data_IF_043188069250
#
_entry.id   IF_043188069250
#
_cell.length_a   1.000
_cell.length_b   1.000
_cell.length_c   1.000
_cell.angle_alpha   90.00
_cell.angle_beta   90.00
_cell.angle_gamma   90.00
#
_symmetry.space_group_name_H-M   'P 1'
#
loop_
_entity.id
_entity.type
_entity.pdbx_description
1 polymer ?
#
# COMPACT_ATOMS: atom_id res chain seq x y z
N UNK A 1 -3.18 12.94 11.96
CA UNK A 1 -3.12 11.32 11.37
C UNK A 1 -2.44 11.79 10.00
N UNK A 2 -1.91 10.41 10.22
CA UNK A 2 -0.95 10.44 8.38
C UNK A 2 -1.72 9.57 7.46
N UNK A 3 -1.51 10.09 6.61
CA UNK A 3 -2.51 10.08 5.21
C UNK A 3 -1.82 10.01 3.54
N UNK A 4 -1.97 8.68 3.48
CA UNK A 4 -0.95 8.39 2.00
C UNK A 4 -2.32 8.51 0.77
N UNK A 5 -1.73 8.98 0.12
CA UNK A 5 -2.50 8.94 -1.11
C UNK A 5 -1.72 8.10 -2.20
N UNK A 6 -2.42 7.73 -3.33
CA UNK A 6 -2.43 6.95 -4.15
C UNK A 6 -2.88 7.81 -5.52
N UNK A 7 -2.44 7.65 -6.87
CA UNK A 7 -2.85 8.31 -7.90
C UNK A 7 -2.34 8.04 -9.34
N UNK A 8 -3.44 7.63 -9.97
CA UNK A 8 -2.72 7.08 -11.54
C UNK A 8 -2.65 8.66 -12.22
N UNK A 9 -1.11 9.10 -13.28
CA UNK A 9 -1.11 10.12 -13.72
C UNK A 9 -0.85 10.20 -14.95
N UNK A 10 -1.03 8.78 -15.73
CA UNK A 10 -0.74 8.41 -17.15
C UNK A 10 -1.57 9.09 -18.27
N UNK A 11 -3.21 9.27 -17.52
CA UNK A 11 -4.18 9.83 -17.88
C UNK A 11 -5.19 10.10 -17.46
N UNK A 12 -6.65 11.00 -17.26
CA UNK A 12 -7.24 11.10 -16.36
C UNK A 12 -8.62 9.72 -16.24
N UNK A 13 -8.14 8.73 -17.20
CA UNK A 13 -9.18 7.65 -17.34
C UNK A 13 -8.59 6.35 -16.67
N UNK A 14 -7.04 6.23 -16.58
CA UNK A 14 -6.39 5.39 -15.55
C UNK A 14 -6.86 5.22 -14.38
N UNK A 15 -6.94 3.69 -14.00
CA UNK A 15 -7.38 3.31 -12.78
C UNK A 15 -6.64 2.47 -12.06
N UNK A 16 -6.00 2.66 -10.70
CA UNK A 16 -5.45 1.30 -10.03
C UNK A 16 -6.11 -0.08 -10.58
N UNK A 17 -5.22 -1.09 -11.00
CA UNK A 17 -5.68 -2.11 -11.86
C UNK A 17 -5.39 -2.66 -10.56
N UNK A 18 -4.32 -2.90 -10.23
CA UNK A 18 -3.54 -3.60 -9.22
C UNK A 18 -2.82 -3.90 -8.20
N UNK A 19 -2.95 -4.07 -6.78
CA UNK A 19 -2.14 -3.30 -6.12
C UNK A 19 -1.20 -4.99 -5.70
N UNK A 20 0.31 -4.76 -6.34
CA UNK A 20 1.42 -5.83 -5.96
C UNK A 20 2.44 -6.02 -4.89
N UNK A 21 1.74 -4.74 -4.08
CA UNK A 21 2.44 -5.35 -2.67
C UNK A 21 1.84 -4.16 -1.99
N UNK A 22 1.29 -4.60 -0.41
CA UNK A 22 0.90 -3.59 0.75
C UNK A 22 1.56 -4.21 2.16
N UNK A 23 2.27 -3.18 3.01
CA UNK A 23 3.10 -3.81 3.75
C UNK A 23 2.42 -2.21 4.97
N UNK A 24 1.63 -2.40 6.37
CA UNK A 24 2.02 -1.46 7.33
C UNK A 24 3.02 -2.38 8.20
N UNK A 25 3.78 -1.70 8.37
CA UNK A 25 5.44 -2.74 8.64
C UNK A 25 6.40 -2.76 8.70
N UNK A 26 7.40 -3.58 8.49
CA UNK A 26 8.67 -3.31 8.39
C UNK A 26 9.42 -3.43 7.27
N UNK A 27 8.75 -3.11 6.11
CA UNK A 27 8.94 -3.88 4.93
C UNK A 27 10.84 -3.72 4.63
N UNK A 28 11.02 -5.14 3.84
CA UNK A 28 12.47 -4.84 3.64
C UNK A 28 12.80 -4.20 1.89
N UNK A 29 13.78 -3.60 2.00
CA UNK A 29 13.69 -2.99 0.18
C UNK A 29 14.73 -4.43 0.01
N UNK A 30 14.56 -4.71 -1.24
CA UNK A 30 15.31 -5.91 -2.41
C UNK A 30 16.57 -5.08 -3.25
N UNK A 31 17.36 -4.77 -2.72
CA UNK A 31 18.39 -3.76 -3.58
C UNK A 31 18.61 -4.46 -4.78
N UNK A 32 18.73 -6.27 -5.30
CA UNK A 32 19.01 -6.58 -6.46
C UNK A 32 17.63 -6.12 -7.33
N UNK A 33 16.32 -6.20 -6.95
CA UNK A 33 15.07 -5.71 -8.15
C UNK A 33 14.61 -4.77 -7.74
N UNK A 34 14.54 -3.88 -6.88
CA UNK A 34 14.15 -3.09 -6.35
C UNK A 34 12.44 -3.20 -5.97
N UNK A 35 11.95 -3.84 -5.51
CA UNK A 35 11.15 -4.98 -5.11
C UNK A 35 11.09 -4.50 -3.60
N UNK A 36 9.35 -4.28 -2.75
CA UNK A 36 9.44 -4.17 -1.23
C UNK A 36 9.42 -5.71 -1.06
N UNK A 37 9.60 -6.20 0.15
CA UNK A 37 9.28 -7.57 0.76
C UNK A 37 8.83 -7.26 2.10
N UNK A 38 7.80 -7.88 2.95
CA UNK A 38 7.47 -8.06 4.33
C UNK A 38 8.94 -8.20 5.14
N UNK A 39 8.51 -7.62 5.71
CA UNK A 39 9.78 -7.83 7.38
C UNK A 39 8.74 -8.94 7.81
N UNK A 40 9.55 -8.99 8.93
CA UNK A 40 9.33 -9.70 10.46
C UNK A 40 8.34 -8.94 11.21
N UNK A 41 7.67 -8.38 10.75
CA UNK A 41 6.36 -7.81 11.33
C UNK A 41 5.52 -6.88 10.54
N UNK A 42 3.96 -6.80 10.60
CA UNK A 42 3.05 -5.95 9.84
C UNK A 42 1.95 -6.52 9.87
N UNK A 43 0.84 -5.53 9.42
CA UNK A 43 -0.49 -6.02 9.74
C UNK A 43 -0.96 -7.08 8.97
N UNK A 44 -1.37 -8.08 9.04
CA UNK A 44 -1.82 -8.94 8.12
C UNK A 44 -3.11 -8.00 7.15
N UNK A 45 -3.95 -7.30 7.23
CA UNK A 45 -4.71 -6.96 6.95
C UNK A 45 -4.98 -5.88 5.44
N UNK A 46 -3.90 -5.87 5.88
CA UNK A 46 -2.71 -4.25 5.25
C UNK A 46 -3.41 -4.51 3.51
N UNK A 47 -2.96 -5.68 2.90
CA UNK A 47 -3.41 -5.71 1.30
C UNK A 47 -4.74 -5.63 1.04
N UNK A 48 -5.67 -6.49 1.84
CA UNK A 48 -7.11 -6.22 1.71
C UNK A 48 -7.44 -4.92 1.60
N UNK A 49 -7.27 -4.37 2.61
CA UNK A 49 -7.77 -2.92 3.02
C UNK A 49 -7.35 -1.80 1.76
N UNK A 50 -5.74 -2.41 1.76
CA UNK A 50 -5.85 -1.43 0.21
C UNK A 50 -6.20 -1.32 -1.42
N UNK A 51 -6.19 -3.24 -0.95
CA UNK A 51 -6.98 -3.40 -2.46
C UNK A 51 -9.15 -3.04 -2.50
N UNK A 52 -9.45 -3.00 -1.37
CA UNK A 52 -10.57 -2.85 -1.12
C UNK A 52 -10.77 -1.20 -1.19
N UNK A 53 -10.10 -0.07 -0.77
CA UNK A 53 -10.57 1.06 -1.29
C UNK A 53 -9.25 1.59 -2.24
N UNK A 54 -8.85 1.21 -3.03
CA UNK A 54 -8.03 1.56 -4.63
C UNK A 54 -8.52 1.04 -5.82
N UNK A 55 -8.76 -0.01 -5.73
CA UNK A 55 -9.04 -0.89 -7.06
C UNK A 55 -10.16 -0.29 -8.01
N UNK A 56 -9.43 -0.21 -8.70
CA UNK A 56 -10.55 0.63 -9.77
C UNK A 56 -11.17 2.11 -9.56
N UNK A 57 -10.35 3.01 -8.83
CA UNK A 57 -10.30 4.09 -8.97
C UNK A 57 -9.12 5.18 -9.51
N UNK A 58 -9.11 6.10 -9.83
CA UNK A 58 -8.27 6.79 -10.15
C UNK A 58 -7.30 7.57 -9.01
N UNK A 59 -7.62 7.87 -8.49
CA UNK A 59 -7.00 7.90 -6.99
C UNK A 59 -7.94 7.47 -5.39
N UNK A 60 -7.33 7.07 -4.26
CA UNK A 60 -7.58 6.38 -3.17
C UNK A 60 -6.85 7.69 -1.90
N UNK A 61 -7.21 7.73 -0.97
CA UNK A 61 -6.56 7.94 0.69
C UNK A 61 -6.73 7.00 1.30
N UNK A 62 -5.66 6.75 2.19
CA UNK A 62 -5.78 5.86 3.73
C UNK A 62 -5.29 6.60 4.80
N UNK A 63 -5.91 6.05 5.74
CA UNK A 63 -5.60 7.11 6.82
C UNK A 63 -4.47 5.80 7.45
N UNK A 64 -3.05 6.26 7.85
CA UNK A 64 -2.02 4.94 8.24
C UNK A 64 -2.53 4.99 9.90
N UNK A 65 -2.85 4.04 10.02
CA UNK A 65 -3.17 3.71 11.36
C UNK A 65 -3.46 2.20 12.00
N UNK A 66 -4.01 2.03 12.88
CA UNK A 66 -3.85 0.34 13.40
C UNK A 66 -5.55 0.61 13.59
N UNK A 67 -6.45 1.09 13.26
CA UNK A 67 -7.96 0.88 12.88
C UNK A 67 -8.09 0.72 11.64
N UNK A 68 -7.43 1.18 10.65
CA UNK A 68 -7.77 0.56 9.22
C UNK A 68 -6.96 -0.40 8.92
N UNK A 69 -5.94 -0.73 9.32
CA UNK A 69 -4.68 -1.94 8.71
C UNK A 69 -4.96 -2.87 9.98
N UNK A 70 -5.18 -3.26 10.98
CA UNK A 70 -4.81 -3.54 12.19
C UNK A 70 -3.44 -3.12 12.63
N UNK A 71 -3.33 -3.79 13.96
CA UNK A 71 -2.26 -3.58 14.63
C UNK A 71 -0.64 -3.96 13.59
N UNK A 72 0.53 -3.52 13.31
CA UNK A 72 1.73 -3.76 12.49
C UNK A 72 2.21 -5.00 13.67
N UNK A 73 2.06 -4.81 14.95
CA UNK A 73 3.12 -5.79 16.05
C UNK A 73 4.96 -5.39 15.48
N UNK A 74 5.00 -4.48 15.08
CA UNK A 74 5.94 -3.78 14.95
C UNK A 74 6.29 -2.68 16.26
N UNK A 75 7.74 -3.14 16.67
CA UNK A 75 8.36 -2.58 18.47
C UNK A 75 8.79 -0.88 18.03
N UNK A 76 9.03 -0.75 16.67
CA UNK A 76 9.51 0.73 16.02
C UNK A 76 9.64 0.77 14.50
N UNK A 77 9.78 2.17 14.13
CA UNK A 77 9.78 2.63 12.60
C UNK A 77 9.47 1.53 11.81
N UNK A 78 7.93 1.49 11.88
CA UNK A 78 7.00 0.41 11.08
C UNK A 78 6.60 2.39 10.12
N UNK A 79 5.99 1.70 8.64
CA UNK A 79 5.57 2.32 7.96
C UNK A 79 4.54 1.66 6.64
N UNK A 80 3.69 2.18 6.19
CA UNK A 80 2.86 1.90 5.07
C UNK A 80 3.43 1.99 3.84
N UNK A 81 4.19 0.87 3.31
CA UNK A 81 4.18 0.79 1.72
C UNK A 81 3.51 0.16 0.60
N UNK A 82 3.04 0.83 -0.06
CA UNK A 82 2.01 -0.03 -1.32
C UNK A 82 2.74 0.71 -2.34
N UNK A 83 3.04 -0.79 -3.56
CA UNK A 83 2.88 -0.38 -5.19
C UNK A 83 1.78 -0.85 -5.51
N UNK A 84 1.78 -0.78 -6.45
CA UNK A 84 0.77 -0.41 -7.95
C UNK A 84 0.76 -0.37 -8.81
N UNK A 85 -0.23 -0.92 -9.92
CA UNK A 85 0.23 -1.03 -11.41
C UNK A 85 -1.21 -0.13 -11.82
N UNK A 86 -1.33 0.97 -12.16
CA UNK A 86 -2.08 1.86 -13.20
C UNK A 86 -2.32 1.10 -14.56
N UNK A 87 -3.56 1.36 -15.19
CA UNK A 87 -3.76 0.32 -16.39
C UNK A 87 -4.92 1.89 -17.18
N UNK A 88 -4.91 1.86 -18.17
CA UNK A 88 -6.33 2.12 -18.86
C UNK A 88 -7.31 1.14 -18.84
N UNK A 89 -8.50 1.86 -18.63
CA UNK A 89 -9.99 0.69 -18.70
C UNK A 89 -9.80 -0.14 -20.47
#
# INVERSE_FOLDING_TARGET
>A
MEDMFLSCHESPKSIIKKINFADYGNPSDCEKNKKSRHGNCGAAATLRVVEQNCLGKHNCALIISDEMFGPSHCKRDFRLTVEYTCTKP
#
